data_IF_827217832364
#
_entry.id   IF_827217832364
#
_cell.length_a   1.000
_cell.length_b   1.000
_cell.length_c   1.000
_cell.angle_alpha   90.00
_cell.angle_beta   90.00
_cell.angle_gamma   90.00
#
_symmetry.space_group_name_H-M   'P 1'
#
loop_
_entity.id
_entity.type
_entity.pdbx_description
1 polymer ?
#
# COMPACT_ATOMS: atom_id res chain seq x y z
N UNK A 1 12.34 -9.60 5.79
CA UNK A 1 11.37 -8.30 6.22
C UNK A 1 11.48 -7.61 6.78
N UNK A 2 11.74 -6.59 6.83
CA UNK A 2 11.37 -5.10 7.64
C UNK A 2 10.33 -4.76 8.10
N UNK A 3 10.39 -4.24 8.92
CA UNK A 3 9.16 -3.47 9.77
C UNK A 3 9.19 -2.19 9.47
N UNK A 4 7.93 -1.78 9.07
CA UNK A 4 7.76 -0.24 8.64
C UNK A 4 6.45 0.02 9.41
N UNK A 5 6.43 1.62 9.51
CA UNK A 5 5.28 2.29 10.09
C UNK A 5 4.59 3.03 8.90
N UNK A 6 3.20 3.17 8.79
CA UNK A 6 2.77 4.64 8.04
C UNK A 6 3.31 6.16 8.39
N UNK A 7 3.00 6.90 7.73
CA UNK A 7 3.25 8.22 8.39
C UNK A 7 2.67 9.56 6.73
N UNK A 8 2.20 10.36 7.04
CA UNK A 8 2.10 11.40 6.26
C UNK A 8 2.86 12.62 6.89
N UNK A 9 3.11 13.54 5.89
CA UNK A 9 4.07 15.01 5.91
C UNK A 9 3.97 15.37 7.47
N UNK A 10 2.51 15.87 7.55
CA UNK A 10 2.36 16.39 8.88
C UNK A 10 2.72 15.98 10.09
N UNK A 11 2.71 14.64 10.19
CA UNK A 11 2.77 13.58 11.60
C UNK A 11 4.78 13.21 11.42
N UNK A 12 5.17 13.50 10.35
CA UNK A 12 6.96 12.61 9.81
C UNK A 12 7.49 13.02 10.83
N UNK A 13 7.82 14.18 11.69
CA UNK A 13 8.56 14.36 12.90
C UNK A 13 8.22 13.12 13.90
N UNK A 14 6.86 12.92 14.26
CA UNK A 14 6.64 11.78 15.16
C UNK A 14 6.68 10.54 15.04
N UNK A 15 6.68 10.02 13.67
CA UNK A 15 7.54 9.10 12.65
C UNK A 15 8.45 8.92 13.55
N UNK A 16 9.35 9.13 12.81
CA UNK A 16 10.80 9.54 13.01
C UNK A 16 11.36 9.59 14.21
N UNK A 17 10.43 10.07 14.87
CA UNK A 17 11.06 10.03 16.41
C UNK A 17 10.58 8.78 17.18
N UNK A 18 9.70 7.66 17.00
CA UNK A 18 9.25 6.32 16.88
C UNK A 18 10.36 5.51 16.55
N UNK A 19 10.95 6.10 14.95
CA UNK A 19 12.07 5.34 14.38
C UNK A 19 13.80 5.34 15.21
N UNK A 20 13.94 6.35 16.03
CA UNK A 20 14.79 6.78 16.95
C UNK A 20 14.51 5.79 17.97
N UNK A 21 13.28 5.80 18.45
CA UNK A 21 13.01 4.80 19.92
C UNK A 21 13.02 3.05 19.66
N UNK A 22 12.78 2.87 18.76
CA UNK A 22 12.19 1.66 18.11
C UNK A 22 13.12 1.01 17.27
N UNK A 23 14.24 0.44 17.41
CA UNK A 23 15.25 -0.30 16.38
C UNK A 23 14.90 -1.33 15.60
N UNK A 24 13.86 -1.46 15.92
CA UNK A 24 13.23 -2.77 14.77
C UNK A 24 12.60 -2.16 13.94
N UNK A 25 12.04 -0.76 14.01
CA UNK A 25 11.21 -0.38 12.65
C UNK A 25 12.56 0.88 11.56
N UNK A 26 12.78 0.02 11.00
CA UNK A 26 13.58 -0.19 9.68
C UNK A 26 13.15 0.34 8.47
N UNK A 27 12.05 0.39 8.15
CA UNK A 27 11.53 1.21 7.23
C UNK A 27 9.95 2.10 7.50
N UNK A 28 9.80 2.88 6.72
CA UNK A 28 8.70 4.10 6.67
C UNK A 28 8.06 4.13 5.47
N UNK A 29 6.42 3.94 5.37
CA UNK A 29 5.73 4.26 4.02
C UNK A 29 5.70 5.64 4.33
N UNK A 30 5.34 6.69 3.41
CA UNK A 30 5.14 8.32 3.32
C UNK A 30 4.25 8.66 2.56
N UNK A 31 2.61 8.65 2.74
CA UNK A 31 1.68 9.26 1.94
C UNK A 31 2.07 10.27 1.24
N UNK A 32 2.07 10.97 -0.31
CA UNK A 32 2.62 12.03 -0.91
C UNK A 32 1.34 12.44 -1.98
N UNK A 33 0.80 13.68 -1.61
CA UNK A 33 -0.40 13.72 -2.51
C UNK A 33 -0.44 14.76 -3.76
N UNK A 34 1.35 15.11 -3.74
CA UNK A 34 1.54 16.08 -4.60
C UNK A 34 3.07 16.35 -4.75
N UNK A 35 3.61 17.02 -5.81
CA UNK A 35 5.09 16.95 -6.05
C UNK A 35 5.79 18.25 -5.28
N UNK A 36 5.46 18.98 -5.05
CA UNK A 36 5.21 20.05 -3.66
C UNK A 36 5.60 19.44 -2.49
N UNK A 37 4.76 17.92 -2.06
CA UNK A 37 5.32 17.15 -1.42
C UNK A 37 6.62 16.69 -1.07
N UNK A 38 7.01 16.24 -2.40
CA UNK A 38 8.44 15.64 -2.60
C UNK A 38 9.53 16.40 -2.46
N UNK A 39 9.74 18.09 -2.68
CA UNK A 39 10.33 18.86 -2.26
C UNK A 39 10.15 19.81 -0.08
N UNK A 40 9.05 19.15 0.19
CA UNK A 40 9.77 19.22 1.57
C UNK A 40 10.10 18.06 2.33
N UNK A 41 10.07 17.05 1.34
CA UNK A 41 11.08 15.51 2.05
C UNK A 41 11.97 15.46 2.00
N UNK A 42 12.62 16.75 1.39
CA UNK A 42 14.16 16.96 0.94
C UNK A 42 14.49 17.16 2.18
N UNK A 43 13.83 17.90 3.01
CA UNK A 43 14.22 18.18 4.04
C UNK A 43 14.90 17.66 5.27
N UNK A 44 14.06 15.87 5.39
CA UNK A 44 14.68 15.05 6.50
C UNK A 44 15.64 13.49 5.68
N UNK A 45 15.89 14.24 4.50
CA UNK A 45 16.88 13.18 3.51
C UNK A 45 18.03 13.02 4.46
N UNK A 46 18.92 13.86 5.70
CA UNK A 46 20.03 12.99 5.93
C UNK A 46 19.46 12.44 7.24
N UNK A 47 18.07 12.57 7.93
CA UNK A 47 17.60 11.96 9.19
C UNK A 47 17.50 10.60 8.65
N UNK A 48 16.62 10.03 7.63
CA UNK A 48 16.42 8.87 6.66
C UNK A 48 17.89 8.32 6.72
N UNK A 49 18.71 8.86 5.67
CA UNK A 49 20.02 8.11 6.00
C UNK A 49 20.48 7.63 7.39
N UNK A 50 20.67 8.26 8.50
CA UNK A 50 21.52 8.45 9.46
C UNK A 50 20.58 7.34 10.71
N UNK A 51 19.30 7.42 10.13
CA UNK A 51 18.41 5.86 10.91
C UNK A 51 18.82 4.80 9.99
N UNK A 52 19.32 5.07 8.85
CA UNK A 52 19.37 3.88 7.85
C UNK A 52 17.94 3.30 7.13
N UNK A 53 16.78 3.77 7.01
CA UNK A 53 15.44 4.01 6.94
C UNK A 53 15.81 3.64 5.95
N UNK A 54 14.93 2.36 5.05
CA UNK A 54 14.09 2.18 3.35
C UNK A 54 12.89 2.90 3.52
N UNK A 55 12.60 3.46 2.56
CA UNK A 55 11.10 4.57 2.20
C UNK A 55 10.60 3.51 1.24
N UNK A 56 9.01 3.58 1.30
CA UNK A 56 8.20 3.29 0.35
C UNK A 56 7.15 4.51 0.09
N UNK A 57 6.79 4.75 -0.85
CA UNK A 57 6.06 5.85 -0.97
C UNK A 57 4.76 5.39 -1.29
N UNK A 58 3.07 5.73 -0.75
CA UNK A 58 2.06 5.74 -1.21
C UNK A 58 1.40 6.73 -1.80
N UNK A 59 1.07 6.58 -2.85
CA UNK A 59 0.60 7.44 -4.28
C UNK A 59 -0.83 8.07 -3.25
N UNK A 60 -1.35 9.35 -4.38
CA UNK A 60 -2.53 9.95 -4.04
C UNK A 60 -3.50 8.85 -4.10
N UNK A 61 -5.09 9.01 -3.44
CA UNK A 61 -5.67 7.87 -2.97
C UNK A 61 -6.52 8.36 -4.61
N UNK A 62 -6.55 9.42 -5.33
CA UNK A 62 -7.46 10.38 -6.26
C UNK A 62 -6.75 9.66 -7.55
N UNK A 63 -5.55 8.60 -7.37
CA UNK A 63 -4.89 8.36 -8.70
C UNK A 63 -5.44 6.87 -9.07
N UNK A 64 -5.84 6.68 -10.56
CA UNK A 64 -7.06 5.62 -10.63
C UNK A 64 -6.24 5.31 -11.90
N UNK A 65 -5.98 4.24 -11.96
CA UNK A 65 -4.94 3.38 -13.02
C UNK A 65 -6.46 3.12 -14.21
N UNK A 66 -7.46 2.50 -13.51
CA UNK A 66 -8.91 2.32 -14.73
C UNK A 66 -9.74 3.58 -15.22
N UNK A 67 -8.85 4.35 -15.62
CA UNK A 67 -9.61 6.14 -16.26
C UNK A 67 -9.66 5.72 -17.34
N UNK A 68 -10.86 6.16 -17.94
CA UNK A 68 -11.25 5.70 -19.06
C UNK A 68 -10.84 7.33 -19.86
N UNK A 69 -10.05 8.39 -19.70
CA UNK A 69 -9.57 9.05 -20.28
C UNK A 69 -8.34 9.01 -20.60
N UNK A 70 -7.30 8.37 -21.50
CA UNK A 70 -6.09 8.40 -22.38
C UNK A 70 -4.95 9.36 -21.82
N UNK A 71 -5.64 11.01 -22.12
CA UNK A 71 -5.27 11.84 -21.73
C UNK A 71 -4.71 12.09 -20.05
N UNK A 72 -5.78 11.49 -19.36
CA UNK A 72 -5.42 11.66 -17.65
C UNK A 72 -4.47 10.41 -16.87
N UNK A 73 -4.73 9.38 -17.47
CA UNK A 73 -4.33 8.67 -17.36
C UNK A 73 -2.47 8.76 -17.57
N UNK A 74 -2.11 9.48 -18.86
CA UNK A 74 -0.94 9.91 -19.53
C UNK A 74 -0.19 11.07 -18.27
N UNK A 75 -1.03 11.66 -17.58
CA UNK A 75 -0.94 12.41 -16.76
C UNK A 75 -0.76 12.31 -15.34
N UNK A 76 -1.41 11.01 -14.59
CA UNK A 76 -1.04 10.05 -13.82
C UNK A 76 0.67 9.09 -13.79
N UNK A 77 0.84 8.95 -15.32
CA UNK A 77 2.10 8.08 -15.75
C UNK A 77 3.19 9.29 -15.73
N UNK A 78 2.49 10.43 -15.85
CA UNK A 78 3.98 11.60 -15.80
C UNK A 78 4.19 12.30 -14.10
N UNK A 79 2.89 12.34 -13.76
CA UNK A 79 3.07 12.86 -12.00
C UNK A 79 4.01 11.62 -11.54
N UNK A 80 3.86 10.33 -12.02
CA UNK A 80 4.64 8.89 -10.94
C UNK A 80 5.90 9.22 -11.46
N UNK A 81 6.37 9.41 -12.56
CA UNK A 81 7.65 9.67 -13.02
C UNK A 81 8.53 10.75 -12.18
N UNK A 82 7.69 11.73 -12.66
CA UNK A 82 8.11 12.97 -12.17
C UNK A 82 8.38 12.73 -10.40
N UNK A 83 7.84 12.30 -9.97
CA UNK A 83 7.81 11.68 -8.41
C UNK A 83 9.01 11.06 -8.28
N UNK A 84 8.66 9.80 -8.93
CA UNK A 84 10.49 9.40 -9.12
C UNK A 84 11.65 10.20 -9.05
N UNK A 85 11.93 10.82 -10.13
CA UNK A 85 12.87 12.02 -10.82
C UNK A 85 13.27 12.93 -9.14
N UNK A 86 12.23 13.27 -8.68
CA UNK A 86 12.34 14.04 -7.73
C UNK A 86 13.07 13.85 -6.37
N UNK A 87 12.59 12.37 -5.96
CA UNK A 87 12.88 11.59 -5.10
C UNK A 87 14.11 10.29 -5.51
N UNK A 88 15.10 10.63 -6.30
CA UNK A 88 15.80 9.68 -7.00
C UNK A 88 17.06 9.98 -5.77
N UNK A 89 17.75 10.74 -4.76
CA UNK A 89 18.35 10.95 -3.82
C UNK A 89 17.88 10.19 -2.48
N UNK A 90 16.71 9.69 -2.62
CA UNK A 90 15.95 8.63 -1.49
C UNK A 90 15.89 6.82 -1.92
N UNK A 91 16.19 6.10 -0.91
CA UNK A 91 16.35 5.04 -0.86
C UNK A 91 14.82 4.73 -0.94
N UNK A 92 14.24 5.14 -1.93
CA UNK A 92 13.08 4.12 -2.29
C UNK A 92 12.51 2.64 -2.71
N UNK A 93 11.93 2.04 -2.35
CA UNK A 93 12.22 0.75 -2.45
C UNK A 93 10.58 0.04 -3.78
N UNK A 94 9.63 0.73 -3.26
CA UNK A 94 8.16 0.67 -4.16
C UNK A 94 7.38 2.46 -3.85
N UNK A 95 6.88 2.35 -4.83
CA UNK A 95 5.30 3.06 -4.73
C UNK A 95 4.30 2.32 -4.66
N UNK A 96 3.22 2.74 -3.96
CA UNK A 96 2.27 1.82 -3.27
C UNK A 96 1.04 2.32 -3.91
N UNK A 97 -0.03 1.86 -4.40
CA UNK A 97 -1.31 2.65 -4.76
C UNK A 97 -2.39 2.04 -4.78
N UNK A 98 -3.84 2.23 -4.89
CA UNK A 98 -4.87 1.75 -5.18
C UNK A 98 -5.02 1.57 -6.58
N UNK A 99 -6.02 0.89 -7.28
CA UNK A 99 -6.41 0.54 -8.53
C UNK A 99 -7.33 1.67 -9.36
N UNK A 100 -7.92 2.18 -8.14
CA UNK A 100 -9.06 3.81 -8.32
C UNK A 100 -10.23 3.23 -8.33
N UNK A 101 -10.96 4.21 -8.60
CA UNK A 101 -12.80 3.63 -8.76
C UNK A 101 -13.09 4.17 -10.48
N UNK A 102 -14.84 3.66 -9.88
CA UNK A 102 -15.57 4.09 -11.54
C UNK A 102 -16.83 4.30 -10.66
N UNK A 103 -17.96 4.63 -11.51
CA UNK A 103 -19.04 5.08 -11.09
C UNK A 103 -19.71 3.23 -11.25
N UNK A 104 -20.50 3.07 -10.42
CA UNK A 104 -21.01 1.58 -9.65
C UNK A 104 -21.59 1.30 -10.67
N UNK A 105 -22.59 1.50 -11.56
CA UNK A 105 -23.16 1.06 -13.00
C UNK A 105 -22.81 0.85 -13.98
N UNK A 106 -21.70 1.29 -14.48
CA UNK A 106 -21.18 1.15 -15.33
C UNK A 106 -19.52 0.19 -15.30
N UNK A 107 -19.45 0.23 -14.03
CA UNK A 107 -18.53 -1.42 -13.45
C UNK A 107 -18.93 -2.20 -13.62
N UNK A 108 -20.33 -2.63 -13.20
CA UNK A 108 -21.08 -3.47 -13.32
C UNK A 108 -21.70 -3.82 -14.34
N UNK A 109 -21.83 -3.11 -15.57
CA UNK A 109 -22.18 -3.70 -16.81
C UNK A 109 -20.96 -3.49 -17.81
N UNK A 110 -19.84 -4.00 -17.02
CA UNK A 110 -18.25 -3.93 -18.11
C UNK A 110 -16.98 -3.67 -17.31
N UNK A 111 -16.84 -4.31 -16.22
CA UNK A 111 -15.54 -4.43 -15.36
C UNK A 111 -14.46 -4.78 -16.10
N UNK A 112 -14.43 -5.51 -17.24
CA UNK A 112 -13.06 -6.42 -18.41
C UNK A 112 -12.66 -5.23 -18.70
N UNK A 113 -13.23 -4.00 -18.86
CA UNK A 113 -12.85 -2.75 -19.91
C UNK A 113 -12.11 -1.85 -18.32
N UNK A 114 -12.64 -1.67 -17.69
CA UNK A 114 -11.78 -0.63 -16.68
C UNK A 114 -10.34 -1.94 -16.11
N UNK A 115 -10.49 -3.02 -16.18
CA UNK A 115 -9.42 -4.28 -15.55
C UNK A 115 -7.98 -3.84 -17.04
N UNK A 116 -8.48 -3.55 -18.08
CA UNK A 116 -7.98 -3.54 -19.74
C UNK A 116 -7.02 -2.35 -19.33
N UNK A 117 -8.20 -1.10 -19.07
CA UNK A 117 -7.43 0.24 -18.53
C UNK A 117 -6.43 0.19 -17.62
N UNK A 118 -6.18 -0.60 -16.67
CA UNK A 118 -5.77 -0.52 -15.73
C UNK A 118 -4.31 -1.59 -16.08
N UNK A 119 -4.18 -2.85 -16.84
CA UNK A 119 -3.42 -3.42 -17.94
C UNK A 119 -2.52 -2.33 -18.70
N UNK A 120 -3.47 -1.35 -19.19
CA UNK A 120 -2.68 -0.43 -19.69
C UNK A 120 -1.98 0.31 -19.64
N UNK A 121 -2.54 1.06 -18.39
CA UNK A 121 -1.60 2.12 -17.58
C UNK A 121 -0.58 1.44 -16.77
N UNK A 122 -0.32 0.31 -16.21
CA UNK A 122 0.71 -0.46 -16.20
C UNK A 122 1.78 -0.63 -16.55
N UNK A 123 1.20 -0.95 -17.77
CA UNK A 123 2.11 -1.60 -19.24
C UNK A 123 3.19 -0.64 -19.01
N UNK A 124 2.53 0.80 -19.21
CA UNK A 124 3.10 1.92 -20.04
C UNK A 124 3.44 2.79 -18.32
N UNK A 125 3.63 2.23 -17.59
CA UNK A 125 4.16 3.22 -16.21
C UNK A 125 5.39 2.53 -16.20
N UNK A 126 5.28 1.04 -16.21
CA UNK A 126 6.61 -0.06 -15.87
C UNK A 126 7.60 0.16 -16.42
N UNK A 127 7.36 0.83 -17.90
CA UNK A 127 8.56 1.07 -19.00
C UNK A 127 8.88 2.39 -19.05
N UNK A 128 7.76 3.95 -17.92
CA UNK A 128 9.03 4.67 -17.62
C UNK A 128 9.35 4.85 -16.29
N UNK A 129 9.11 4.19 -15.33
CA UNK A 129 9.77 4.05 -13.99
C UNK A 129 10.87 2.35 -13.93
N UNK A 130 11.46 3.02 -13.08
CA UNK A 130 12.36 2.37 -12.54
C UNK A 130 11.91 1.24 -11.33
N UNK A 131 11.33 1.79 -10.36
CA UNK A 131 10.96 1.69 -9.17
C UNK A 131 9.35 0.71 -9.12
N UNK A 132 9.80 0.09 -8.01
CA UNK A 132 8.66 -1.38 -8.35
C UNK A 132 7.44 -0.10 -7.88
N UNK A 133 6.26 -0.71 -8.20
CA UNK A 133 4.91 -0.88 -8.35
C UNK A 133 4.23 -1.78 -7.45
N UNK A 134 3.42 -1.56 -6.19
CA UNK A 134 2.60 -2.09 -5.55
C UNK A 134 0.94 -1.70 -5.52
N UNK A 135 0.57 -2.48 -6.40
CA UNK A 135 -0.91 -2.44 -6.04
C UNK A 135 -1.89 -3.09 -4.56
N UNK A 136 -2.56 -2.51 -4.37
CA UNK A 136 -3.36 -2.38 -3.04
C UNK A 136 -4.67 -2.86 -3.34
N UNK A 137 -5.09 -3.95 -2.11
CA UNK A 137 -6.30 -4.34 -2.30
C UNK A 137 -7.43 -2.67 -1.50
N UNK A 138 -8.65 -3.05 -1.86
CA UNK A 138 -9.25 -2.13 -1.14
C UNK A 138 -10.52 -2.60 -0.71
N UNK A 139 -11.19 -1.74 -0.37
CA UNK A 139 -12.91 -2.22 0.08
C UNK A 139 -13.72 -1.19 -1.09
N UNK A 140 -15.12 -1.97 -1.02
CA UNK A 140 -16.02 -1.22 -1.66
C UNK A 140 -17.19 -0.82 -0.90
N UNK A 141 -18.09 0.16 -0.89
CA UNK A 141 -19.24 0.09 -0.21
C UNK A 141 -19.98 0.73 -1.19
N UNK A 142 -21.27 0.33 -0.76
CA UNK A 142 -22.46 0.68 -2.07
C UNK A 142 -22.55 2.21 -1.63
N UNK A 143 -23.18 2.51 -2.99
CA UNK A 143 -22.75 4.44 -3.11
C UNK A 143 -22.92 4.43 -5.00
N UNK A 144 -22.42 5.60 -5.53
CA UNK A 144 -22.41 6.22 -6.81
C UNK A 144 -21.15 5.59 -7.53
N UNK A 145 -20.01 5.43 -6.94
CA UNK A 145 -18.41 4.82 -6.73
C UNK A 145 -18.33 3.50 -6.62
N UNK A 146 -17.95 2.53 -7.04
CA UNK A 146 -17.09 1.60 -6.65
C UNK A 146 -15.59 1.01 -6.93
N UNK A 147 -14.62 1.18 -5.83
CA UNK A 147 -13.63 0.60 -5.60
C UNK A 147 -13.09 -0.59 -7.13
N UNK A 148 -12.09 -0.25 -7.67
CA UNK A 148 -11.46 -1.31 -8.44
C UNK A 148 -10.78 -2.29 -7.33
N UNK A 149 -10.16 -3.65 -7.38
CA UNK A 149 -9.47 -4.32 -6.32
C UNK A 149 -10.15 -4.57 -4.76
N UNK A 150 -11.57 -4.49 -4.86
CA UNK A 150 -11.74 -5.16 -3.70
C UNK A 150 -12.21 -6.42 -3.48
N UNK A 151 -12.33 -7.16 -4.39
CA UNK A 151 -11.57 -8.95 -5.13
C UNK A 151 -10.44 -9.00 -5.18
N UNK A 152 -10.20 -10.06 -5.29
CA UNK A 152 -8.99 -10.82 -5.49
C UNK A 152 -8.87 -10.90 -6.80
N UNK A 153 -9.74 -11.35 -7.47
CA UNK A 153 -9.85 -11.21 -9.00
C UNK A 153 -9.29 -10.48 -10.10
N UNK A 154 -9.73 -8.95 -9.67
CA UNK A 154 -9.62 -7.84 -10.21
C UNK A 154 -8.01 -7.55 -10.09
N UNK A 155 -6.73 -8.11 -9.42
CA UNK A 155 -5.74 -8.35 -9.33
C UNK A 155 -4.59 -9.68 -9.99
N UNK A 156 -5.78 -10.80 -9.69
CA UNK A 156 -5.13 -11.80 -10.87
C UNK A 156 -5.70 -11.74 -12.37
N UNK A 157 -6.59 -10.69 -12.63
CA UNK A 157 -6.42 -10.41 -14.00
C UNK A 157 -5.44 -9.53 -14.93
N UNK A 158 -4.96 -8.58 -13.74
CA UNK A 158 -3.80 -7.34 -14.07
C UNK A 158 -2.74 -8.51 -13.92
N UNK A 159 -2.25 -9.58 -13.16
CA UNK A 159 -0.76 -9.88 -13.11
C UNK A 159 -1.00 -10.95 -13.97
N UNK A 160 -2.21 -11.65 -14.82
CA UNK A 160 -2.01 -12.73 -15.74
C UNK A 160 -1.55 -12.04 -16.91
N UNK A 161 -1.94 -10.66 -17.30
CA UNK A 161 -1.98 -9.83 -17.86
C UNK A 161 -0.68 -9.39 -17.94
N UNK A 162 0.52 -9.12 -17.48
CA UNK A 162 1.58 -8.27 -16.88
C UNK A 162 2.61 -9.64 -16.18
N UNK A 163 3.14 -9.61 -17.09
CA UNK A 163 4.12 -10.87 -16.60
C UNK A 163 5.53 -9.72 -16.36
N UNK A 164 5.60 -9.11 -15.25
CA UNK A 164 7.12 -8.23 -14.92
C UNK A 164 6.69 -8.24 -13.36
N UNK A 165 8.41 -8.52 -12.84
CA UNK A 165 8.79 -8.31 -11.44
C UNK A 165 8.84 -7.11 -10.62
N UNK A 166 8.58 -5.50 -11.05
CA UNK A 166 8.27 -5.09 -10.90
C UNK A 166 6.98 -4.22 -10.44
N UNK A 167 5.81 -5.06 -11.07
CA UNK A 167 4.67 -5.42 -10.43
C UNK A 167 4.76 -6.36 -9.27
N UNK A 168 3.79 -5.44 -8.27
CA UNK A 168 3.84 -6.53 -7.05
C UNK A 168 2.42 -5.97 -6.15
N UNK A 169 1.83 -6.81 -5.24
CA UNK A 169 1.02 -7.07 -4.59
C UNK A 169 1.39 -6.16 -2.96
N UNK A 170 0.57 -5.30 -2.39
CA UNK A 170 0.25 -5.31 -1.24
C UNK A 170 -0.74 -5.65 -0.75
N UNK A 171 -0.96 -5.98 0.14
CA UNK A 171 -2.34 -6.65 1.24
C UNK A 171 -2.09 -6.27 2.72
N UNK A 172 -3.29 -5.87 2.11
CA UNK A 172 -3.93 -4.48 3.30
C UNK A 172 -5.09 -5.27 4.03
N UNK A 173 -4.74 -5.71 5.64
CA UNK A 173 -5.66 -6.21 6.48
C UNK A 173 -6.91 -5.38 6.95
N UNK A 174 -6.72 -4.45 7.45
CA UNK A 174 -8.29 -3.91 7.64
C UNK A 174 -8.76 -3.34 6.34
N UNK A 175 -8.62 -3.45 4.94
CA UNK A 175 -9.94 -3.53 3.86
C UNK A 175 -10.05 -4.93 3.78
N UNK A 176 -9.31 -5.59 4.22
CA UNK A 176 -9.59 -7.23 3.48
C UNK A 176 -11.05 -7.67 4.90
N UNK A 177 -10.75 -7.04 6.31
CA UNK A 177 -11.51 -7.09 6.89
C UNK A 177 -12.97 -6.55 6.69
N UNK A 178 -13.25 -6.00 5.72
CA UNK A 178 -14.51 -4.91 5.35
C UNK A 178 -15.07 -6.16 4.36
N UNK A 179 -14.21 -6.28 3.23
CA UNK A 179 -14.55 -6.99 1.95
C UNK A 179 -14.15 -8.11 2.55
N UNK A 180 -13.51 -8.96 2.82
CA UNK A 180 -13.31 -10.43 3.19
C UNK A 180 -12.95 -11.47 1.87
N UNK A 181 -12.02 -11.15 0.66
CA UNK A 181 -11.62 -11.66 -0.24
C UNK A 181 -10.74 -12.14 0.15
N UNK A 182 -10.11 -13.38 -0.47
CA UNK A 182 -9.15 -14.45 -0.24
C UNK A 182 -7.40 -14.30 -1.02
N UNK A 183 -7.26 -12.82 -0.77
CA UNK A 183 -6.32 -12.42 -1.44
C UNK A 183 -5.10 -13.02 -1.33
N UNK A 184 -4.72 -13.57 -0.05
CA UNK A 184 -3.88 -14.38 0.38
C UNK A 184 -3.29 -15.64 -0.07
N UNK A 185 -4.46 -16.16 -0.44
CA UNK A 185 -4.40 -17.82 -0.99
C UNK A 185 -4.43 -17.56 -2.61
N UNK A 186 -4.40 -16.65 -3.38
CA UNK A 186 -4.23 -16.26 -4.13
C UNK A 186 -3.41 -15.66 -5.24
N UNK A 187 -3.06 -14.42 -4.39
CA UNK A 187 -2.05 -13.48 -5.00
C UNK A 187 -0.57 -13.80 -3.99
N UNK A 188 -0.45 -14.58 -3.51
CA UNK A 188 1.41 -15.34 -2.25
C UNK A 188 2.04 -14.79 -3.03
N UNK A 189 1.75 -15.15 -4.08
CA UNK A 189 3.21 -15.11 -5.36
C UNK A 189 4.05 -13.97 -5.80
N UNK A 190 2.89 -13.11 -5.58
CA UNK A 190 3.09 -11.16 -6.26
C UNK A 190 3.17 -10.76 -4.48
N UNK A 191 2.64 -11.03 -3.93
CA UNK A 191 2.74 -10.49 -2.11
C UNK A 191 4.40 -10.19 -1.97
N UNK A 192 4.32 -8.57 -2.01
CA UNK A 192 5.18 -8.22 -1.50
C UNK A 192 5.47 -7.16 -0.24
N UNK A 193 4.26 -6.62 0.21
CA UNK A 193 3.82 -5.78 1.25
C UNK A 193 2.46 -6.25 1.80
N UNK A 194 2.90 -6.32 3.29
CA UNK A 194 1.59 -6.18 3.91
C UNK A 194 0.63 -4.76 4.92
N UNK A 195 0.38 -4.26 4.84
CA UNK A 195 -0.35 -2.93 5.57
C UNK A 195 -1.05 -4.05 6.69
N UNK A 196 -0.84 -3.71 8.09
CA UNK A 196 -0.93 -4.09 9.34
C UNK A 196 -1.84 -3.11 10.00
N UNK A 197 -3.36 -3.25 10.16
CA UNK A 197 -4.31 -2.47 10.82
C UNK A 197 -5.40 -3.26 11.13
N UNK A 198 -6.06 -3.34 12.38
CA UNK A 198 -7.32 -3.72 13.07
C UNK A 198 -8.37 -3.13 12.61
N UNK A 199 -9.79 -3.45 12.54
CA UNK A 199 -11.01 -2.61 13.14
C UNK A 199 -12.24 -3.52 12.93
N UNK A 200 -13.48 -2.96 13.01
CA UNK A 200 -14.87 -3.42 13.52
C UNK A 200 -15.18 -4.16 12.30
N UNK A 201 -14.80 -4.18 11.27
CA UNK A 201 -15.42 -4.98 9.88
C UNK A 201 -16.33 -4.34 8.87
N UNK A 202 -16.33 -2.92 9.31
CA UNK A 202 -17.42 -2.04 8.81
C UNK A 202 -16.71 -0.93 8.42
N UNK A 203 -16.07 0.05 8.94
CA UNK A 203 -15.08 0.77 9.05
C UNK A 203 -13.65 1.05 8.63
N UNK A 204 -12.69 1.47 8.15
CA UNK A 204 -11.52 1.42 7.99
C UNK A 204 -10.53 2.48 9.22
N UNK A 205 -10.81 1.82 10.42
CA UNK A 205 -10.74 2.98 10.94
C UNK A 205 -8.39 2.80 12.20
N UNK A 206 -8.40 1.83 11.05
CA UNK A 206 -6.32 1.89 11.73
C UNK A 206 -6.49 1.58 12.76
N UNK A 207 -7.10 0.51 13.70
CA UNK A 207 -6.92 0.25 14.99
C UNK A 207 -5.39 -0.38 15.12
N UNK A 208 -5.04 -0.22 16.54
CA UNK A 208 -3.84 -1.27 17.00
C UNK A 208 -4.39 -2.77 16.66
N UNK A 209 -3.45 -3.47 16.66
CA UNK A 209 -3.52 -5.30 16.53
C UNK A 209 -4.21 -5.88 18.38
N UNK A 210 -5.30 -6.38 17.78
CA UNK A 210 -6.24 -7.00 19.07
C UNK A 210 -7.40 -5.86 19.79
N UNK A 211 -7.56 -4.93 18.77
CA UNK A 211 -8.61 -3.81 18.84
C UNK A 211 -10.01 -4.07 18.39
N UNK A 212 -9.64 -4.32 17.31
CA UNK A 212 -10.33 -4.79 16.62
C UNK A 212 -11.09 -6.28 16.66
N UNK A 213 -11.39 -6.77 15.10
CA UNK A 213 -12.02 -8.14 15.34
C UNK A 213 -10.86 -9.36 14.00
N UNK A 214 -9.35 -8.56 14.18
CA UNK A 214 -8.54 -9.56 12.82
C UNK A 214 -7.99 -10.33 13.79
N UNK A 215 -7.87 -11.83 13.73
CA UNK A 215 -7.64 -12.83 14.32
C UNK A 215 -6.11 -13.23 14.35
N UNK A 216 -5.77 -13.53 15.56
CA UNK A 216 -3.95 -13.92 15.66
C UNK A 216 -3.54 -14.76 14.80
N UNK A 217 -4.64 -15.79 14.26
CA UNK A 217 -4.53 -16.72 13.29
C UNK A 217 -4.00 -16.17 11.97
N UNK A 218 -4.49 -15.39 11.70
CA UNK A 218 -4.55 -14.31 10.21
C UNK A 218 -3.08 -13.69 10.47
N UNK A 219 -2.73 -13.26 11.46
CA UNK A 219 -1.49 -12.13 11.45
C UNK A 219 -0.57 -13.51 11.67
N UNK A 220 -0.11 -14.69 12.22
CA UNK A 220 0.40 -15.92 12.00
C UNK A 220 0.80 -16.17 10.66
N UNK A 221 -0.37 -16.26 9.91
CA UNK A 221 -0.48 -16.66 8.83
C UNK A 221 0.43 -15.59 7.80
N UNK A 222 -0.44 -14.38 8.19
CA UNK A 222 0.56 -13.72 7.27
C UNK A 222 2.52 -13.51 7.53
N UNK A 223 2.90 -13.56 8.84
CA UNK A 223 3.48 -13.59 9.57
C UNK A 223 5.39 -14.63 8.87
N UNK A 224 4.59 -15.76 8.74
CA UNK A 224 4.74 -16.65 8.04
C UNK A 224 5.27 -16.80 6.50
N UNK A 225 5.08 -15.46 6.00
CA UNK A 225 4.35 -15.51 4.10
C UNK A 225 6.21 -14.52 3.78
N UNK A 226 6.79 -14.59 2.74
CA UNK A 226 7.84 -14.50 2.57
C UNK A 226 8.02 -12.83 1.91
N UNK A 227 7.21 -12.09 2.99
CA UNK A 227 6.80 -10.18 3.19
C UNK A 227 8.48 -9.25 3.07
N UNK A 228 8.49 -9.25 1.91
CA UNK A 228 9.62 -7.97 2.24
C UNK A 228 9.40 -6.86 2.98
N UNK A 229 8.11 -6.02 3.36
CA UNK A 229 7.83 -5.17 4.38
C UNK A 229 6.75 -5.45 4.89
N UNK A 230 6.65 -5.38 6.33
CA UNK A 230 5.18 -5.24 7.02
C UNK A 230 5.30 -3.65 7.35
N UNK A 231 3.78 -3.46 7.04
CA UNK A 231 3.83 -2.12 7.49
C UNK A 231 2.86 -1.57 8.47
N UNK A 232 3.09 -0.82 9.75
CA UNK A 232 1.53 -0.73 10.41
C UNK A 232 1.32 0.75 10.08
N UNK A 233 -0.08 0.12 9.78
CA UNK A 233 -0.87 1.34 9.39
C UNK A 233 -1.73 1.74 10.36
N UNK A 234 -1.48 1.79 11.65
CA UNK A 234 -2.00 2.42 12.71
C UNK A 234 -2.03 3.53 13.63
N UNK A 235 -2.78 4.40 14.12
CA UNK A 235 -2.11 5.04 15.46
C UNK A 235 -1.27 4.80 16.17
N UNK A 236 -0.26 6.17 16.12
CA UNK A 236 1.13 5.78 16.86
C UNK A 236 0.66 5.24 18.54
N UNK A 237 -0.19 5.93 18.95
CA UNK A 237 -0.71 5.29 20.52
C UNK A 237 -0.29 3.80 20.48
N UNK A 238 -0.69 3.05 19.39
CA UNK A 238 -0.78 2.08 19.71
C UNK A 238 0.22 0.91 19.20
N UNK A 239 1.43 1.76 18.54
CA UNK A 239 2.65 0.93 18.05
C UNK A 239 3.36 0.10 19.12
N UNK A 240 3.60 0.53 20.27
CA UNK A 240 4.41 -0.32 21.39
C UNK A 240 3.79 -1.56 21.85
N UNK A 241 2.30 -1.42 22.01
CA UNK A 241 1.17 -2.83 22.22
C UNK A 241 1.67 -3.42 21.28
N UNK A 242 1.26 -2.57 20.10
CA UNK A 242 0.96 -3.96 18.85
C UNK A 242 2.53 -4.67 18.73
N UNK A 243 3.59 -4.08 18.55
CA UNK A 243 4.76 -4.90 18.34
C UNK A 243 5.18 -5.98 19.93
N UNK A 244 4.06 -5.61 21.22
CA UNK A 244 4.57 -6.63 21.86
C UNK A 244 3.19 -7.86 21.59
N UNK A 245 2.15 -7.60 20.85
CA UNK A 245 1.32 -8.67 20.34
C UNK A 245 1.98 -9.66 19.40
N UNK A 246 2.90 -8.46 18.31
CA UNK A 246 3.27 -9.43 16.91
C UNK A 246 4.88 -10.36 17.61
N UNK A 247 5.32 -9.69 18.93
CA UNK A 247 6.28 -10.71 19.46
C UNK A 247 5.75 -11.56 19.55
N UNK A 248 4.99 -11.72 20.46
CA UNK A 248 4.23 -13.22 21.13
C UNK A 248 3.92 -14.35 19.96
N UNK A 249 3.43 -13.58 19.20
CA UNK A 249 2.49 -14.39 18.21
C UNK A 249 3.70 -14.96 17.28
N UNK A 250 5.04 -13.94 17.07
CA UNK A 250 6.49 -14.90 16.38
C UNK A 250 6.61 -16.19 17.11
N UNK A 251 6.85 -16.30 18.60
CA UNK A 251 7.38 -17.29 19.75
C UNK A 251 6.35 -17.90 20.02
N UNK A 252 5.10 -18.22 19.10
CA UNK A 252 3.72 -19.13 19.41
C UNK A 252 3.13 -19.08 20.73
N UNK A 253 3.33 -18.29 21.46
CA UNK A 253 2.72 -17.66 22.67
C UNK A 253 1.27 -16.91 22.63
#
# INVERSE_FOLDING_TARGET
MRLGISALLYNLDEALELCRQIEDINHIEIGLDNLDECLTLQKYKDEFKRLGLSIGIHLPMELNSCENIKYIQNSWINFIRTMEESLNEFNIKYFNMHLGYVISERLNKNRTKYLENSVDFFKKLLEEIDTKISIENTYSKSGDFSNIGHIYKDFEYIFNKIDNEKLCFCYDTGHCLIDNSDYVGNLNNKLMIAHLSDNDGINDSHLGIGRGILRKTEIQKLMNLNLKYLVLEINYNHIKETLGILSKIKRGV
#
